data_IF_102791078806
#
_entry.id   IF_102791078806
#
_cell.length_a   1.000
_cell.length_b   1.000
_cell.length_c   1.000
_cell.angle_alpha   90.00
_cell.angle_beta   90.00
_cell.angle_gamma   90.00
#
_symmetry.space_group_name_H-M   'P 1'
#
loop_
_entity.id
_entity.type
_entity.pdbx_description
1 polymer ?
#
# COMPACT_ATOMS: atom_id res chain seq x y z
N UNK A 1 -1.35 -1.66 -10.72
CA UNK A 1 -0.22 -2.12 -11.67
C UNK A 1 0.72 -3.43 -10.99
N UNK A 2 1.55 -3.67 -11.54
CA UNK A 2 2.39 -4.67 -10.68
C UNK A 2 3.99 -4.18 -10.24
N UNK A 3 4.00 -4.29 -8.72
CA UNK A 3 5.17 -3.42 -7.99
C UNK A 3 5.64 -4.47 -6.93
N UNK A 4 6.46 -3.97 -6.74
CA UNK A 4 7.10 -4.39 -5.73
C UNK A 4 7.13 -3.40 -4.18
N UNK A 5 6.57 -3.34 -3.02
CA UNK A 5 6.41 -2.36 -2.27
C UNK A 5 7.00 -2.80 -1.04
N UNK A 6 7.87 -1.20 -0.82
CA UNK A 6 8.15 -1.56 0.50
C UNK A 6 8.20 -0.88 1.60
N UNK A 7 7.35 -0.89 2.21
CA UNK A 7 7.24 -0.08 3.38
C UNK A 7 8.09 0.67 4.17
N UNK A 8 8.06 1.96 4.14
CA UNK A 8 8.79 3.04 4.96
C UNK A 8 9.15 3.34 5.77
N UNK A 9 7.77 3.14 6.63
CA UNK A 9 7.42 3.87 7.81
C UNK A 9 6.23 2.46 8.57
N UNK A 10 6.46 2.22 9.55
CA UNK A 10 5.57 0.84 10.53
C UNK A 10 5.27 1.81 11.68
N UNK A 11 4.17 1.62 12.04
CA UNK A 11 3.15 2.36 13.34
C UNK A 11 3.14 3.65 13.37
N UNK A 12 2.97 4.44 12.64
CA UNK A 12 3.78 5.93 12.06
C UNK A 12 5.01 6.12 12.70
N UNK A 13 6.49 5.34 12.58
CA UNK A 13 7.70 5.50 12.63
C UNK A 13 8.47 5.60 11.23
N UNK A 14 9.11 6.07 11.09
CA UNK A 14 10.03 6.25 9.83
C UNK A 14 11.10 4.88 9.58
N UNK A 15 11.08 3.86 8.85
CA UNK A 15 11.99 3.03 9.07
C UNK A 15 13.65 3.75 8.55
N UNK A 16 14.65 3.61 9.12
CA UNK A 16 15.87 3.51 8.40
C UNK A 16 16.26 3.24 6.93
N UNK A 17 16.99 4.04 6.52
CA UNK A 17 17.53 4.24 4.96
C UNK A 17 17.78 2.93 4.96
N UNK A 18 18.84 2.40 5.13
CA UNK A 18 19.16 1.15 4.90
C UNK A 18 18.69 -0.04 5.01
N UNK A 19 17.51 0.05 6.14
CA UNK A 19 16.86 -1.37 6.27
C UNK A 19 15.84 -1.41 5.15
N UNK A 20 15.32 -0.27 4.88
CA UNK A 20 14.21 0.01 3.47
C UNK A 20 14.99 -0.36 2.09
N UNK A 21 16.47 0.05 2.02
CA UNK A 21 17.13 -0.40 0.68
C UNK A 21 17.78 -1.91 1.11
N UNK A 22 17.56 -3.17 2.38
CA UNK A 22 17.85 -3.97 2.11
C UNK A 22 16.68 -5.20 2.15
N UNK A 23 15.39 -4.89 2.40
CA UNK A 23 14.07 -4.87 2.18
C UNK A 23 13.99 -5.60 0.85
N UNK A 24 13.61 -6.89 0.74
CA UNK A 24 13.27 -7.80 -0.25
C UNK A 24 11.87 -7.11 -0.95
N UNK A 25 11.16 -6.10 -0.28
CA UNK A 25 10.03 -5.97 -0.65
C UNK A 25 8.63 -6.63 -0.62
N UNK A 26 7.41 -6.46 -0.83
CA UNK A 26 6.20 -7.57 -1.18
C UNK A 26 5.76 -6.92 -2.93
N UNK A 27 5.94 -8.28 -2.88
CA UNK A 27 4.92 -8.15 -4.89
C UNK A 27 3.96 -8.53 -4.66
N UNK A 28 2.84 -7.34 -5.53
CA UNK A 28 2.06 -8.06 -5.69
C UNK A 28 1.52 -6.72 -6.72
N UNK A 29 -0.18 -6.98 -6.89
CA UNK A 29 -0.81 -5.81 -7.94
C UNK A 29 -1.15 -4.57 -6.81
N UNK A 30 -0.35 -3.55 -7.22
CA UNK A 30 -1.31 -2.02 -6.37
C UNK A 30 -2.07 -1.56 -7.00
N UNK A 31 -3.31 -1.33 -6.40
CA UNK A 31 -4.60 -0.35 -7.43
C UNK A 31 -4.65 1.01 -5.93
N UNK A 32 -4.20 2.25 -6.51
CA UNK A 32 -4.56 3.29 -6.20
C UNK A 32 -5.77 3.92 -6.14
N UNK A 33 -7.41 4.28 -5.36
CA UNK A 33 -8.03 4.70 -6.06
C UNK A 33 -9.22 4.83 -4.91
N UNK A 34 -9.91 4.91 -5.50
CA UNK A 34 -12.06 5.22 -4.72
C UNK A 34 -12.47 3.97 -4.37
N UNK A 35 -12.54 3.71 -3.33
CA UNK A 35 -12.82 1.84 -3.39
C UNK A 35 -14.81 2.47 -2.76
N UNK A 36 -15.57 1.28 -3.64
CA UNK A 36 -16.83 1.81 -3.41
C UNK A 36 -17.47 1.12 -1.95
N UNK A 37 -18.26 2.17 -1.88
CA UNK A 37 -18.45 2.36 -0.15
C UNK A 37 -19.34 1.27 0.06
N UNK A 38 -19.16 0.77 1.46
CA UNK A 38 -20.35 -0.07 2.30
C UNK A 38 -20.32 0.21 3.92
N UNK A 39 -19.27 0.92 4.13
CA UNK A 39 -18.78 1.35 5.66
C UNK A 39 -18.84 2.44 6.56
N UNK A 40 -18.84 3.89 5.18
CA UNK A 40 -18.55 4.87 6.32
C UNK A 40 -18.99 6.06 5.56
N UNK A 41 -20.10 6.66 5.71
CA UNK A 41 -20.78 8.17 5.20
C UNK A 41 -21.25 8.38 4.05
N UNK A 42 -21.34 7.33 3.00
CA UNK A 42 -21.51 7.92 1.81
C UNK A 42 -20.05 8.52 0.71
N UNK A 43 -19.18 8.40 1.29
CA UNK A 43 -17.91 8.95 0.74
C UNK A 43 -17.33 7.90 0.29
N UNK A 44 -16.61 8.08 -1.15
CA UNK A 44 -15.42 7.49 -1.47
C UNK A 44 -14.18 7.67 -0.46
N UNK A 45 -13.83 6.15 -0.32
CA UNK A 45 -12.59 6.29 0.47
C UNK A 45 -11.33 5.68 -0.14
N UNK A 46 -10.62 7.00 -0.73
CA UNK A 46 -9.49 7.17 -1.59
C UNK A 46 -8.40 6.18 -0.67
N UNK A 47 -8.17 5.09 -1.83
CA UNK A 47 -7.11 4.03 -0.88
C UNK A 47 -6.06 3.36 -1.70
N UNK A 48 -5.05 2.87 -0.89
CA UNK A 48 -3.85 2.27 -2.03
C UNK A 48 -4.04 1.18 -1.00
N UNK A 49 -3.84 -0.47 -2.30
CA UNK A 49 -4.18 -1.88 -1.94
C UNK A 49 -3.03 -2.63 -2.48
N UNK A 50 -2.22 -3.29 -1.73
CA UNK A 50 -1.35 -4.28 -2.10
C UNK A 50 -2.30 -5.51 -2.20
N UNK A 51 -2.63 -6.41 -3.34
CA UNK A 51 -3.16 -7.42 -3.27
C UNK A 51 -2.74 -8.20 -4.97
N UNK A 52 -2.76 -9.80 -4.37
CA UNK A 52 -2.84 -10.82 -5.54
C UNK A 52 -3.69 -11.58 -5.45
N UNK A 53 -3.77 -11.99 -7.17
CA UNK A 53 -5.37 -12.41 -7.65
C UNK A 53 -5.10 -13.88 -7.24
N UNK A 54 -5.82 -14.39 -6.40
CA UNK A 54 -6.32 -15.74 -5.99
C UNK A 54 -7.60 -16.96 -7.14
N UNK A 55 -6.90 -17.10 -7.67
CA UNK A 55 -7.46 -17.93 -8.87
C UNK A 55 -8.15 -17.37 -9.80
N UNK A 56 -9.66 -16.84 -10.40
CA UNK A 56 -9.95 -16.32 -11.79
C UNK A 56 -10.25 -14.71 -10.84
N UNK A 57 -10.92 -14.47 -9.80
CA UNK A 57 -12.21 -13.43 -9.42
C UNK A 57 -10.98 -12.76 -8.02
N UNK A 58 -10.84 -13.66 -6.96
CA UNK A 58 -10.78 -13.28 -5.80
C UNK A 58 -9.40 -12.55 -5.74
N UNK A 59 -9.13 -11.96 -4.77
CA UNK A 59 -8.25 -10.79 -4.71
C UNK A 59 -8.33 -11.01 -2.88
N UNK A 60 -6.35 -11.04 -3.02
CA UNK A 60 -6.23 -11.47 -1.59
C UNK A 60 -5.19 -10.17 -1.02
N UNK A 61 -5.87 -9.49 -0.09
CA UNK A 61 -4.82 -8.50 0.86
C UNK A 61 -3.76 -8.83 1.00
N UNK A 62 -2.41 -8.00 0.65
CA UNK A 62 -0.84 -8.56 1.13
C UNK A 62 -0.29 -7.52 2.35
N UNK A 63 -1.11 -6.16 2.27
CA UNK A 63 -0.82 -5.44 2.97
C UNK A 63 -2.12 -4.74 3.54
N UNK A 64 -2.25 -3.82 4.87
CA UNK A 64 -3.24 -3.51 5.18
C UNK A 64 -3.47 -2.00 4.28
N UNK A 65 -4.69 -1.66 3.85
CA UNK A 65 -4.95 -0.66 2.73
C UNK A 65 -4.39 0.72 4.03
N UNK A 66 -4.12 1.53 2.99
CA UNK A 66 -3.82 3.03 3.36
C UNK A 66 -4.85 3.54 3.19
N UNK A 67 -5.36 4.40 3.52
CA UNK A 67 -6.65 5.06 3.70
C UNK A 67 -6.00 6.69 3.39
N UNK A 68 -6.96 7.76 2.61
CA UNK A 68 -6.85 8.77 2.42
C UNK A 68 -5.89 8.80 1.38
N UNK A 69 -4.99 7.98 0.86
CA UNK A 69 -3.65 8.32 -0.04
C UNK A 69 -3.27 9.19 -0.70
N UNK A 70 -1.81 9.58 -0.39
CA UNK A 70 -1.59 10.65 -1.33
C UNK A 70 0.13 10.29 -2.34
N UNK A 71 -0.39 10.33 -3.61
CA UNK A 71 0.85 10.09 -4.27
C UNK A 71 2.07 11.32 -3.67
N UNK A 72 2.89 11.42 -3.07
CA UNK A 72 3.99 12.16 -2.52
C UNK A 72 5.01 12.26 -3.63
N UNK A 73 5.57 11.20 -4.28
CA UNK A 73 6.19 11.93 -5.49
C UNK A 73 5.94 10.74 -6.43
N UNK A 74 6.48 10.75 -7.68
CA UNK A 74 6.61 10.34 -8.62
C UNK A 74 8.14 10.13 -9.46
N UNK A 75 8.75 9.48 -9.80
CA UNK A 75 10.22 9.07 -10.20
C UNK A 75 10.30 7.69 -11.18
N UNK A 76 11.40 8.05 -12.08
CA UNK A 76 11.35 7.16 -13.00
C UNK A 76 11.60 5.47 -12.36
N UNK A 77 11.83 5.15 -10.96
CA UNK A 77 11.90 4.09 -10.67
C UNK A 77 11.18 3.48 -9.81
N UNK A 78 9.64 4.31 -9.69
CA UNK A 78 8.23 3.96 -8.96
C UNK A 78 7.91 5.59 -8.36
N UNK A 79 6.94 4.87 -7.67
CA UNK A 79 6.21 6.16 -7.09
C UNK A 79 5.89 5.73 -5.53
N UNK A 80 6.18 6.95 -4.51
CA UNK A 80 6.19 7.27 -3.54
C UNK A 80 4.41 7.79 -2.35
N UNK A 81 3.90 6.87 -1.83
CA UNK A 81 2.87 7.09 -1.36
C UNK A 81 2.79 6.99 -0.09
N UNK A 82 1.90 8.36 0.50
CA UNK A 82 1.36 8.20 2.11
C UNK A 82 -0.25 8.07 2.38
N UNK A 83 -0.58 7.43 3.65
CA UNK A 83 -1.91 7.16 4.04
C UNK A 83 -2.09 6.72 5.09
N UNK A 84 -2.80 6.55 5.63
CA UNK A 84 -3.38 6.35 6.90
C UNK A 84 -3.42 4.65 7.17
N UNK A 85 -2.86 3.86 7.95
CA UNK A 85 -2.88 2.35 8.40
C UNK A 85 -3.87 2.22 9.58
N UNK A 86 -5.28 2.39 9.64
CA UNK A 86 -6.16 1.69 10.58
C UNK A 86 -5.81 0.30 11.17
N UNK A 87 -5.47 0.39 12.46
CA UNK A 87 -5.23 -0.63 13.52
C UNK A 87 -6.32 -0.77 14.95
N UNK A 88 -6.97 -2.12 14.60
CA UNK A 88 -7.84 -2.53 15.95
C UNK A 88 -7.20 -3.21 16.93
N UNK A 89 -6.10 -3.75 16.63
CA UNK A 89 -5.27 -4.82 17.18
C UNK A 89 -5.51 -4.49 19.00
N UNK A 90 -5.53 -2.99 19.01
CA UNK A 90 -5.32 -2.98 20.51
C UNK A 90 -6.72 -3.20 21.21
N UNK A 91 -7.61 -3.36 21.16
CA UNK A 91 -9.36 -3.44 21.13
C UNK A 91 -10.15 -2.76 22.20
N UNK A 92 -8.89 -1.47 22.41
CA UNK A 92 -10.04 -0.13 23.31
C UNK A 92 -9.88 1.23 21.97
N UNK A 93 -9.68 1.11 20.82
CA UNK A 93 -9.88 1.84 20.02
C UNK A 93 -9.34 1.15 18.32
N UNK A 94 -10.11 2.55 17.60
CA UNK A 94 -9.08 2.42 16.34
C UNK A 94 -7.87 3.47 16.36
N UNK A 95 -6.56 2.90 16.67
CA UNK A 95 -4.95 3.28 16.12
C UNK A 95 -5.10 3.51 14.72
N UNK A 96 -5.19 5.02 14.30
CA UNK A 96 -4.46 5.80 13.30
C UNK A 96 -3.13 5.71 13.07
N UNK A 97 -2.17 5.25 12.19
CA UNK A 97 -0.69 5.39 11.81
C UNK A 97 -0.12 6.40 10.96
N UNK A 98 0.00 6.88 10.43
CA UNK A 98 0.29 7.76 9.19
C UNK A 98 1.30 7.10 8.72
N UNK A 99 1.59 5.82 7.60
CA UNK A 99 2.17 4.73 6.87
C UNK A 99 3.09 5.26 5.76
N UNK A 100 4.21 5.22 4.66
CA UNK A 100 4.00 5.19 4.04
C UNK A 100 4.88 4.24 2.64
N UNK A 101 4.58 4.17 1.70
CA UNK A 101 5.11 3.07 0.46
C UNK A 101 6.09 3.56 -0.38
N UNK A 102 7.11 2.84 -0.45
CA UNK A 102 7.92 2.67 -1.63
C UNK A 102 7.41 1.65 -3.05
N UNK A 103 6.86 1.81 -4.17
CA UNK A 103 6.12 1.08 -5.16
C UNK A 103 7.16 1.16 -6.31
N UNK A 104 8.20 0.17 -6.50
CA UNK A 104 8.79 -0.08 -7.83
C UNK A 104 8.00 -0.88 -8.51
N UNK A 105 7.55 -0.37 -9.73
CA UNK A 105 7.37 -1.53 -10.47
C UNK A 105 8.06 -2.44 -11.25
N UNK A 106 7.53 -3.81 -11.38
CA UNK A 106 8.04 -4.94 -11.63
C UNK A 106 8.04 -5.33 -13.47
N UNK A 107 9.11 -4.79 -14.07
CA UNK A 107 9.11 -5.10 -15.10
C UNK A 107 8.20 -6.01 -15.58
N UNK A 108 7.60 -6.40 -16.76
CA UNK A 108 6.82 -7.52 -17.64
C UNK A 108 7.96 -8.32 -17.68
N UNK A 109 7.56 -9.88 -17.00
CA UNK A 109 8.64 -10.92 -17.63
C UNK A 109 8.26 -11.17 -19.10
N UNK A 110 8.74 -11.07 -19.82
CA UNK A 110 8.28 -10.92 -21.70
C UNK A 110 8.66 -9.53 -22.38
N UNK A 111 9.80 -8.73 -22.68
CA UNK A 111 10.20 -8.28 -24.07
C UNK A 111 11.70 -8.81 -23.55
N UNK A 112 11.82 -9.51 -24.53
CA UNK A 112 13.28 -10.13 -25.36
C UNK A 112 13.08 -10.88 -26.05
#
# INVERSE_FOLDING_TARGET
>A
MHVRVIELMVAGVRRPREACLADPGITGTLSIGDIPIGTAEKRPLHAAQLWERWGTSAKRSLLPPLFDVQVLRITPPGVFVRGYLVSTENRRGATEWAEGWGAVPIGKAGAA
#
